data_IF_634718566612
#
_entry.id   IF_634718566612
#
_cell.length_a   1.000
_cell.length_b   1.000
_cell.length_c   1.000
_cell.angle_alpha   90.00
_cell.angle_beta   90.00
_cell.angle_gamma   90.00
#
_symmetry.space_group_name_H-M   'P 1'
#
loop_
_entity.id
_entity.type
_entity.pdbx_description
1 polymer ?
#
# COMPACT_ATOMS: atom_id res chain seq x y z
N UNK A 1 47.11 13.62 0.56
CA UNK A 1 47.91 12.99 1.42
C UNK A 1 47.05 13.48 3.00
N UNK A 2 47.01 14.65 3.38
CA UNK A 2 46.11 15.06 5.12
C UNK A 2 44.81 14.95 4.54
N UNK A 3 44.20 15.55 3.51
CA UNK A 3 42.72 15.52 2.80
C UNK A 3 41.96 13.76 2.19
N UNK A 4 43.50 13.15 1.95
CA UNK A 4 42.58 11.75 1.33
C UNK A 4 42.56 10.94 2.75
N UNK A 5 43.33 10.91 3.82
CA UNK A 5 43.33 10.28 5.14
C UNK A 5 41.86 10.84 6.02
N UNK A 6 41.91 12.20 5.91
CA UNK A 6 40.69 12.61 6.51
C UNK A 6 39.29 12.04 5.54
N UNK A 7 39.42 11.86 4.38
CA UNK A 7 38.12 11.73 3.98
C UNK A 7 37.79 9.88 4.43
N UNK A 8 38.81 9.40 4.51
CA UNK A 8 38.93 8.17 4.70
C UNK A 8 38.33 7.46 5.51
N UNK A 9 38.68 7.97 6.99
CA UNK A 9 38.13 8.68 7.81
C UNK A 9 37.16 8.94 8.42
N UNK A 10 36.61 9.46 7.57
CA UNK A 10 34.87 9.84 7.93
C UNK A 10 34.46 9.03 7.17
N UNK A 11 34.65 8.38 6.02
CA UNK A 11 33.64 7.28 5.58
C UNK A 11 34.47 5.90 5.96
N UNK A 12 35.32 5.94 7.28
CA UNK A 12 35.17 4.15 7.75
C UNK A 12 33.80 4.71 9.03
N UNK A 13 34.08 6.04 9.78
CA UNK A 13 33.13 6.61 11.12
C UNK A 13 31.88 6.32 10.32
N UNK A 14 31.48 7.17 9.12
CA UNK A 14 30.00 6.66 8.59
C UNK A 14 29.46 5.51 8.24
N UNK A 15 30.20 4.55 7.39
CA UNK A 15 29.98 3.00 7.55
C UNK A 15 29.75 2.57 8.76
N UNK A 16 30.27 2.67 9.62
CA UNK A 16 29.90 2.34 11.69
C UNK A 16 28.83 2.77 12.18
N UNK A 17 28.51 4.29 11.79
CA UNK A 17 27.23 4.83 12.14
C UNK A 17 25.92 4.07 11.47
N UNK A 18 26.43 4.10 9.62
CA UNK A 18 25.56 3.47 9.00
C UNK A 18 24.76 1.97 9.76
N UNK A 19 25.77 1.10 10.12
CA UNK A 19 25.26 -0.37 10.96
C UNK A 19 24.68 -0.34 12.11
N UNK A 20 24.57 0.87 12.64
CA UNK A 20 24.01 1.41 13.98
C UNK A 20 22.63 2.01 13.28
N UNK A 21 22.41 1.99 12.25
CA UNK A 21 20.98 2.78 11.80
C UNK A 21 19.51 1.61 11.95
N UNK A 22 19.04 1.54 12.81
CA UNK A 22 17.63 1.17 13.04
C UNK A 22 16.55 1.56 11.99
N UNK A 23 16.26 0.86 10.78
CA UNK A 23 15.47 1.06 10.05
C UNK A 23 13.77 0.96 10.56
N UNK A 24 12.49 1.97 10.59
CA UNK A 24 11.49 1.46 10.84
C UNK A 24 10.82 2.42 9.43
N UNK A 25 9.99 1.18 8.71
CA UNK A 25 9.28 1.49 7.85
C UNK A 25 7.42 1.45 8.18
N UNK A 26 6.88 2.69 7.58
CA UNK A 26 5.59 2.93 7.94
C UNK A 26 4.84 3.21 6.26
N UNK A 27 3.99 2.66 6.30
CA UNK A 27 3.11 3.59 5.33
C UNK A 27 2.88 5.26 5.33
N UNK A 28 2.79 5.92 4.23
CA UNK A 28 3.32 7.19 4.29
C UNK A 28 2.19 7.72 4.67
N UNK A 29 0.45 7.34 4.65
CA UNK A 29 -0.38 7.95 5.10
C UNK A 29 -1.57 6.32 5.83
N UNK A 30 -1.78 6.78 7.30
CA UNK A 30 -2.51 5.99 7.82
C UNK A 30 -3.78 6.29 8.22
N UNK A 31 -4.93 5.83 8.07
CA UNK A 31 -6.21 6.51 8.21
C UNK A 31 -7.14 5.32 9.11
N UNK A 32 -7.56 6.17 10.43
CA UNK A 32 -7.86 5.43 10.99
C UNK A 32 -9.31 5.99 12.26
N UNK A 33 -10.13 5.07 12.44
CA UNK A 33 -11.42 5.60 13.50
C UNK A 33 -12.46 5.58 12.20
N UNK A 34 -14.04 5.99 12.63
CA UNK A 34 -14.97 5.53 12.21
C UNK A 34 -14.81 6.84 10.54
N UNK A 35 -15.41 5.79 9.75
CA UNK A 35 -15.39 6.28 8.31
C UNK A 35 -14.27 5.97 7.68
N UNK A 36 -12.69 5.51 7.86
CA UNK A 36 -11.58 5.62 7.41
C UNK A 36 -11.56 4.78 5.94
N UNK A 37 -12.69 4.20 5.55
CA UNK A 37 -12.81 3.68 4.06
C UNK A 37 -13.56 4.38 3.24
N UNK A 38 -14.42 5.34 3.77
CA UNK A 38 -15.32 6.06 3.45
C UNK A 38 -14.30 7.32 2.98
N UNK A 39 -12.67 7.57 2.83
CA UNK A 39 -12.28 8.48 2.57
C UNK A 39 -11.31 7.96 1.81
N UNK A 40 -11.11 6.87 1.05
CA UNK A 40 -10.41 6.44 0.13
C UNK A 40 -10.81 6.88 -1.46
N UNK A 41 -11.62 6.96 -1.86
CA UNK A 41 -11.84 7.55 -2.76
C UNK A 41 -10.91 9.48 -2.73
N UNK A 42 -11.50 10.10 -1.80
CA UNK A 42 -10.58 11.38 -1.27
C UNK A 42 -8.84 11.52 -1.88
N UNK A 43 -8.44 9.93 -1.19
CA UNK A 43 -7.22 9.66 -1.43
C UNK A 43 -6.63 9.13 -2.40
N UNK A 44 -7.67 8.62 -3.43
CA UNK A 44 -7.37 7.90 -4.66
C UNK A 44 -7.24 9.29 -5.53
N UNK A 45 -8.04 10.54 -5.31
CA UNK A 45 -8.47 11.37 -5.88
C UNK A 45 -7.36 12.40 -5.62
N UNK A 46 -6.59 12.73 -4.51
CA UNK A 46 -5.57 13.26 -4.80
C UNK A 46 -4.03 12.94 -5.05
N UNK A 47 -3.66 11.47 -5.45
CA UNK A 47 -2.95 10.97 -5.74
C UNK A 47 -3.32 11.07 -7.33
N UNK A 48 -4.26 11.45 -7.82
CA UNK A 48 -4.52 11.67 -9.25
C UNK A 48 -4.77 9.76 -10.17
N UNK A 49 -4.98 9.12 -9.36
CA UNK A 49 -5.65 7.48 -10.20
C UNK A 49 -7.36 7.72 -10.22
N UNK A 50 -7.02 7.13 -11.49
CA UNK A 50 -8.24 6.76 -12.13
C UNK A 50 -8.88 5.57 -11.88
N UNK A 51 -7.98 4.21 -11.08
CA UNK A 51 -8.56 3.31 -11.29
C UNK A 51 -8.02 2.57 -10.23
N UNK A 52 -8.36 1.58 -9.55
CA UNK A 52 -8.29 0.89 -8.24
C UNK A 52 -8.44 -0.90 -8.52
N UNK A 53 -7.18 -1.51 -8.73
CA UNK A 53 -7.66 -2.95 -8.48
C UNK A 53 -7.28 -2.88 -6.93
N UNK A 54 -8.69 -3.66 -6.59
CA UNK A 54 -9.29 -4.23 -5.17
C UNK A 54 -9.49 -5.73 -4.90
N UNK A 55 -8.37 -6.17 -3.58
CA UNK A 55 -8.44 -7.50 -3.60
C UNK A 55 -8.72 -7.29 -2.18
N UNK A 56 -10.19 -8.14 -2.14
CA UNK A 56 -11.03 -8.28 -0.59
C UNK A 56 -11.52 -9.93 -0.89
N UNK A 57 -11.17 -9.80 0.54
CA UNK A 57 -11.79 -11.65 1.08
C UNK A 57 -13.56 -11.51 0.51
N UNK A 58 -13.73 -12.93 0.22
CA UNK A 58 -15.12 -12.89 -1.21
C UNK A 58 -16.13 -12.42 0.25
N UNK A 59 -16.08 -13.36 1.56
CA UNK A 59 -17.13 -13.78 2.70
C UNK A 59 -17.22 -12.28 3.06
N UNK A 60 -16.42 -11.25 3.21
CA UNK A 60 -16.19 -10.13 3.85
C UNK A 60 -17.05 -8.98 2.59
N UNK A 61 -16.41 -9.60 1.30
CA UNK A 61 -17.49 -8.28 0.44
C UNK A 61 -18.62 -8.61 0.26
N UNK A 62 -19.31 -9.92 0.34
CA UNK A 62 -20.46 -10.53 0.43
C UNK A 62 -21.65 -10.11 1.37
N UNK A 63 -20.28 -10.22 2.78
CA UNK A 63 -21.30 -9.23 3.88
C UNK A 63 -21.27 -7.73 4.12
N UNK A 64 -20.96 -6.98 2.68
CA UNK A 64 -20.87 -5.87 2.23
C UNK A 64 -20.19 -5.00 3.22
N UNK A 65 -18.87 -5.24 3.88
CA UNK A 65 -17.77 -5.09 4.42
C UNK A 65 -17.15 -3.73 4.00
N UNK A 66 -17.15 -4.14 2.50
CA UNK A 66 -16.52 -2.73 1.25
C UNK A 66 -17.52 -1.61 0.73
N UNK A 67 -18.36 -1.84 1.08
CA UNK A 67 -19.61 -0.96 0.40
C UNK A 67 -19.19 0.30 0.67
N UNK A 68 -18.42 1.10 2.01
CA UNK A 68 -17.81 2.35 2.36
C UNK A 68 -17.31 2.35 1.00
N UNK A 69 -15.87 1.49 0.60
CA UNK A 69 -15.09 1.88 0.00
C UNK A 69 -15.56 2.25 -1.75
N UNK A 70 -16.29 1.33 -2.04
CA UNK A 70 -17.02 1.82 -3.52
C UNK A 70 -17.97 2.74 -3.99
N UNK A 71 -18.46 3.00 -2.18
CA UNK A 71 -19.58 4.09 -2.70
C UNK A 71 -17.93 5.61 -2.56
N UNK A 72 -17.27 5.66 -2.04
CA UNK A 72 -16.54 6.35 -2.01
C UNK A 72 -15.47 6.52 -3.26
N UNK A 73 -15.11 5.62 -3.82
CA UNK A 73 -14.70 5.52 -5.15
C UNK A 73 -15.19 6.03 -5.74
N UNK A 74 -16.84 5.56 -6.23
CA UNK A 74 -17.85 6.29 -7.08
C UNK A 74 -17.95 7.23 -6.91
N UNK A 75 -18.39 8.46 -5.61
CA UNK A 75 -18.18 9.87 -5.68
C UNK A 75 -17.25 10.72 -6.25
N UNK A 76 -15.98 9.99 -6.34
CA UNK A 76 -14.80 10.87 -6.45
C UNK A 76 -14.09 10.27 -8.39
N UNK A 77 -15.04 9.40 -8.99
CA UNK A 77 -15.35 9.16 -10.40
C UNK A 77 -13.93 8.26 -10.18
N UNK A 78 -13.74 7.53 -9.55
CA UNK A 78 -12.42 6.71 -9.50
C UNK A 78 -13.17 5.20 -9.62
N UNK A 79 -12.68 4.28 -10.76
CA UNK A 79 -13.36 3.15 -11.51
C UNK A 79 -12.13 2.08 -10.35
N UNK A 80 -12.96 1.13 -10.52
CA UNK A 80 -12.75 -0.15 -9.33
C UNK A 80 -12.68 -1.35 -10.15
N UNK A 81 -11.99 -2.35 -9.89
CA UNK A 81 -11.95 -3.82 -10.32
C UNK A 81 -11.88 -4.61 -9.24
N UNK A 82 -12.74 -5.34 -8.81
CA UNK A 82 -12.59 -6.14 -7.59
C UNK A 82 -12.43 -7.52 -7.88
N UNK A 83 -11.05 -8.10 -7.27
CA UNK A 83 -10.99 -9.24 -7.15
C UNK A 83 -11.38 -10.26 -5.69
N UNK A 84 -12.05 -11.12 -5.84
CA UNK A 84 -12.74 -11.88 -4.77
C UNK A 84 -11.98 -12.78 -4.33
N UNK A 85 -11.25 -12.84 -3.38
CA UNK A 85 -10.41 -13.53 -3.02
C UNK A 85 -10.83 -14.82 -2.54
N UNK A 86 -10.53 -16.27 -2.88
CA UNK A 86 -11.25 -17.19 -2.28
C UNK A 86 -10.80 -17.36 -0.51
N UNK A 87 -11.92 -17.85 0.12
CA UNK A 87 -12.14 -18.18 1.82
C UNK A 87 -10.56 -19.09 2.09
N UNK A 88 -9.75 -18.22 2.80
CA UNK A 88 -8.44 -19.03 3.66
C UNK A 88 -7.75 -18.20 3.73
N UNK A 89 -6.77 -19.14 3.96
CA UNK A 89 -5.13 -18.02 4.12
C UNK A 89 -5.02 -17.56 2.38
N UNK A 90 -4.42 -16.57 1.78
CA UNK A 90 -4.18 -16.80 0.80
C UNK A 90 -2.92 -16.99 0.29
N UNK A 91 -2.49 -17.81 -0.92
CA UNK A 91 -1.92 -18.20 -1.74
C UNK A 91 -1.04 -17.69 -3.12
N UNK A 92 -0.05 -18.44 -3.29
CA UNK A 92 0.68 -18.17 -4.58
C UNK A 92 -0.70 -17.73 -5.77
N UNK A 93 -1.01 -19.04 -5.45
CA UNK A 93 -2.44 -19.08 -6.63
C UNK A 93 -3.07 -18.01 -7.07
N UNK A 94 -3.52 -17.55 -5.55
CA UNK A 94 -4.54 -16.17 -5.36
C UNK A 94 -3.55 -14.87 -6.09
N UNK A 95 -2.33 -14.93 -5.98
CA UNK A 95 -1.45 -13.94 -6.29
C UNK A 95 -1.38 -13.99 -7.59
N UNK A 96 -1.19 -15.12 -8.77
CA UNK A 96 -1.65 -15.48 -9.87
C UNK A 96 -2.62 -14.82 -10.74
N UNK A 97 -3.43 -15.69 -9.77
CA UNK A 97 -5.08 -15.54 -10.78
C UNK A 97 -5.60 -14.00 -10.64
N UNK A 98 -5.46 -13.38 -8.95
CA UNK A 98 -5.51 -11.61 -9.87
C UNK A 98 -4.87 -10.88 -10.60
N UNK A 99 -3.50 -11.24 -11.03
CA UNK A 99 -2.92 -10.70 -11.80
C UNK A 99 -3.56 -10.53 -13.09
N UNK A 100 -4.46 -11.45 -13.35
CA UNK A 100 -5.34 -11.99 -14.56
C UNK A 100 -6.41 -10.75 -14.11
N UNK A 101 -7.27 -10.87 -13.65
CA UNK A 101 -8.06 -9.75 -13.30
C UNK A 101 -7.60 -8.30 -13.54
N UNK A 102 -6.29 -8.15 -13.72
CA UNK A 102 -5.88 -6.28 -14.19
C UNK A 102 -5.67 -6.61 -15.75
N UNK A 103 -6.04 -7.16 -16.32
CA UNK A 103 -5.78 -7.42 -17.83
C UNK A 103 -7.08 -6.61 -18.36
#
# INVERSE_FOLDING_TARGET
MQNELQTALFQAFDTLNLQRVKTFSVPPVTLCGPGAVSSCGQQAQTRGLKHLFVMADSFLHQAGMTAGLTRSLAVKGIAMTLWSCPVGEPCITDVVCSRGAVA
#
